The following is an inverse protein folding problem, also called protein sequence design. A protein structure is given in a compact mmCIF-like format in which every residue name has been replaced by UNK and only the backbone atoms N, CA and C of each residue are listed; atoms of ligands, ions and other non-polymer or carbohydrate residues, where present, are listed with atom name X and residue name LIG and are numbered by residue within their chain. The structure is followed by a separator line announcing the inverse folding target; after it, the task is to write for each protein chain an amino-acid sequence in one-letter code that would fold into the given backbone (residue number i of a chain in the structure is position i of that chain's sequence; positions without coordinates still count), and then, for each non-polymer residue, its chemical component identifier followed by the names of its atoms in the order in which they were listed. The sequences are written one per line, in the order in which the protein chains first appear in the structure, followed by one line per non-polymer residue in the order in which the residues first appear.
data_IF_470038871922
#
_entry.id   IF_470038871922
#
_cell.length_a   1.000
_cell.length_b   1.000
_cell.length_c   1.000
_cell.angle_alpha   90.00
_cell.angle_beta   90.00
_cell.angle_gamma   90.00
#
_symmetry.space_group_name_H-M   'P 1'
#
loop_
_entity.id
_entity.type
_entity.pdbx_description
1 polymer ?
#
# COMPACT_ATOMS: atom_id res chain seq x y z
N UNK A 1 -70.17 -11.36 83.86
CA UNK A 1 -70.01 -10.05 83.95
C UNK A 1 -68.10 -9.33 83.53
N UNK A 2 -68.46 -8.55 82.75
CA UNK A 2 -67.68 -7.45 82.68
C UNK A 2 -66.62 -7.60 81.65
N UNK A 3 -66.66 -7.13 80.67
CA UNK A 3 -66.91 -5.88 79.24
C UNK A 3 -65.65 -5.62 79.02
N UNK A 4 -65.14 -5.20 77.83
CA UNK A 4 -64.83 -4.10 77.44
C UNK A 4 -63.74 -3.77 76.29
N UNK A 5 -63.70 -3.43 75.56
CA UNK A 5 -62.90 -2.54 74.30
C UNK A 5 -61.65 -2.94 73.82
N UNK A 6 -62.59 -2.94 72.53
CA UNK A 6 -61.73 -2.54 71.24
C UNK A 6 -60.31 -1.36 71.25
N UNK A 7 -59.86 -1.68 70.23
CA UNK A 7 -58.75 -0.65 70.13
C UNK A 7 -58.16 -1.51 68.79
N UNK A 8 -58.71 -0.29 67.41
CA UNK A 8 -58.65 -0.67 65.97
C UNK A 8 -56.92 0.01 66.00
N UNK A 9 -56.32 -0.44 65.23
CA UNK A 9 -54.68 0.15 64.68
C UNK A 9 -54.75 -0.20 63.03
N UNK A 10 -54.59 0.78 63.02
CA UNK A 10 -54.77 0.75 61.48
C UNK A 10 -52.91 0.78 61.42
N UNK A 11 -52.79 -0.35 59.83
CA UNK A 11 -51.33 -0.24 59.91
C UNK A 11 -51.60 0.63 58.28
N UNK A 12 -50.88 0.83 58.38
CA UNK A 12 -50.34 1.76 56.98
C UNK A 12 -48.62 0.88 56.37
N UNK A 13 -49.46 0.49 55.14
CA UNK A 13 -48.03 -0.22 53.99
C UNK A 13 -47.87 0.85 53.64
N UNK A 14 -46.60 1.36 54.20
CA UNK A 14 -45.37 2.09 53.31
C UNK A 14 -45.33 0.73 51.95
N UNK A 15 -45.81 1.84 50.82
CA UNK A 15 -45.06 1.12 49.77
C UNK A 15 -43.85 1.74 49.57
N UNK A 16 -42.29 1.48 49.77
CA UNK A 16 -41.13 1.84 49.31
C UNK A 16 -41.07 1.70 48.00
N UNK A 17 -41.75 1.81 46.95
CA UNK A 17 -41.27 1.14 45.38
C UNK A 17 -40.29 3.00 45.20
N UNK A 18 -39.43 3.02 45.52
CA UNK A 18 -38.35 4.03 45.50
C UNK A 18 -37.86 3.98 43.87
N UNK A 19 -38.15 4.68 43.29
CA UNK A 19 -38.04 5.33 41.83
C UNK A 19 -36.85 5.43 41.41
N UNK A 20 -35.78 6.09 42.80
CA UNK A 20 -34.49 5.81 41.85
C UNK A 20 -33.55 4.62 41.90
N UNK A 21 -34.33 3.81 42.53
CA UNK A 21 -33.79 2.44 42.22
C UNK A 21 -33.58 1.84 40.76
N UNK A 22 -34.73 2.29 39.62
CA UNK A 22 -34.68 1.92 38.38
C UNK A 22 -34.39 3.23 37.52
N UNK A 23 -33.91 4.50 38.24
CA UNK A 23 -33.32 5.65 37.30
C UNK A 23 -31.90 4.93 37.32
N UNK A 24 -31.24 4.82 38.72
CA UNK A 24 -29.93 4.28 38.87
C UNK A 24 -29.60 2.99 38.06
N UNK A 25 -30.44 2.12 38.05
CA UNK A 25 -30.15 0.48 37.15
C UNK A 25 -30.09 1.14 35.93
N UNK A 26 -30.69 1.85 35.20
CA UNK A 26 -31.22 2.76 33.58
C UNK A 26 -29.77 3.36 32.86
N UNK A 27 -29.50 4.26 33.85
CA UNK A 27 -28.51 5.06 33.57
C UNK A 27 -26.59 3.94 33.56
N UNK A 28 -26.63 3.17 34.62
CA UNK A 28 -25.98 2.20 34.61
C UNK A 28 -25.80 1.62 33.32
N UNK A 29 -26.76 0.78 32.83
CA UNK A 29 -27.27 -0.08 31.93
C UNK A 29 -26.72 0.68 30.32
N UNK A 30 -27.06 2.18 30.12
CA UNK A 30 -26.78 2.96 28.89
C UNK A 30 -25.32 3.25 29.05
N UNK A 31 -24.54 3.57 30.35
CA UNK A 31 -23.24 3.92 30.50
C UNK A 31 -22.86 2.11 29.78
N UNK A 32 -22.89 1.55 30.13
CA UNK A 32 -22.51 -0.40 29.97
C UNK A 32 -22.70 -0.34 28.13
N UNK A 33 -23.35 0.00 27.79
CA UNK A 33 -24.27 0.20 26.15
C UNK A 33 -23.77 0.59 25.91
N UNK A 34 -23.03 2.24 26.09
CA UNK A 34 -22.14 3.18 25.25
C UNK A 34 -20.83 2.86 25.53
N UNK A 35 -20.07 2.09 26.33
CA UNK A 35 -18.67 1.47 26.57
C UNK A 35 -18.72 0.45 25.77
N UNK A 36 -19.76 -0.57 25.44
CA UNK A 36 -19.57 -1.77 24.73
C UNK A 36 -19.72 -1.44 23.49
N UNK A 37 -20.05 -0.44 22.61
CA UNK A 37 -20.37 0.04 21.09
C UNK A 37 -19.34 1.24 21.17
N UNK A 38 -18.49 2.03 22.21
CA UNK A 38 -17.35 2.37 21.60
C UNK A 38 -16.48 1.18 21.90
N UNK A 39 -16.31 0.19 22.41
CA UNK A 39 -15.67 -0.63 22.63
C UNK A 39 -15.43 -1.30 21.66
N UNK A 40 -16.31 -1.60 20.99
CA UNK A 40 -16.58 -2.06 19.37
C UNK A 40 -16.69 -1.69 18.13
N UNK A 41 -16.15 0.11 18.51
CA UNK A 41 -15.89 1.20 17.52
C UNK A 41 -14.55 1.00 17.39
N UNK A 42 -13.81 0.30 18.79
CA UNK A 42 -12.50 0.90 18.78
C UNK A 42 -11.67 -0.55 18.20
N UNK A 43 -12.55 -1.65 17.74
CA UNK A 43 -12.03 -2.88 17.20
C UNK A 43 -11.48 -2.47 16.15
N UNK A 44 -12.55 -2.55 15.16
CA UNK A 44 -12.13 -2.31 13.64
C UNK A 44 -11.19 -1.03 13.55
N UNK A 45 -10.72 -0.47 13.96
CA UNK A 45 -9.49 0.29 13.57
C UNK A 45 -8.04 0.11 13.62
N UNK A 46 -7.95 -1.02 14.24
CA UNK A 46 -7.19 -2.00 14.12
C UNK A 46 -6.34 -3.11 13.37
N UNK A 47 -7.16 -3.56 12.18
CA UNK A 47 -7.14 -4.12 11.33
C UNK A 47 -7.39 -4.01 9.84
N UNK A 48 -6.78 -3.40 9.34
CA UNK A 48 -7.22 -2.86 8.37
C UNK A 48 -5.77 -2.98 7.37
N UNK A 49 -5.19 -3.99 7.51
CA UNK A 49 -4.15 -4.83 6.36
C UNK A 49 -5.71 -4.95 5.57
N UNK A 50 -5.64 -4.19 3.81
CA UNK A 50 -6.64 -4.68 3.26
C UNK A 50 -5.99 -6.38 2.98
N UNK A 51 -7.48 -7.21 3.60
CA UNK A 51 -7.04 -8.38 3.05
C UNK A 51 -6.65 -8.69 1.67
N UNK A 52 -7.12 -7.87 0.51
CA UNK A 52 -6.50 -7.78 -1.26
C UNK A 52 -4.57 -8.29 -0.55
N UNK A 53 -3.80 -7.55 0.69
CA UNK A 53 -2.72 -7.20 0.21
C UNK A 53 -1.93 -8.61 0.84
N UNK A 54 -2.89 -9.57 1.28
CA UNK A 54 -2.21 -10.80 2.00
C UNK A 54 -3.28 -11.89 0.98
N UNK A 55 -3.95 -11.90 -0.19
CA UNK A 55 -4.25 -12.84 -0.92
C UNK A 55 -3.60 -13.16 -2.01
N UNK A 56 -3.24 -14.24 -2.03
CA UNK A 56 -2.45 -14.80 -2.77
C UNK A 56 -3.04 -14.77 -4.09
N UNK A 57 -2.50 -14.56 -5.40
CA UNK A 57 -2.70 -14.03 -6.44
C UNK A 57 -2.21 -15.03 -7.54
N UNK A 58 -2.87 -16.00 -9.10
CA UNK A 58 -2.18 -16.45 -9.34
C UNK A 58 -1.31 -15.77 -9.97
N UNK A 59 0.07 -16.62 -9.77
CA UNK A 59 1.22 -15.91 -10.69
C UNK A 59 1.33 -16.70 -12.44
N UNK A 60 1.39 -15.47 -13.22
CA UNK A 60 1.43 -15.41 -14.71
C UNK A 60 2.32 -14.87 -15.42
N UNK A 61 2.06 -14.83 -16.98
CA UNK A 61 3.59 -13.99 -17.61
C UNK A 61 2.25 -13.04 -17.97
N UNK A 62 3.20 -11.26 -17.54
CA UNK A 62 2.50 -10.51 -18.68
C UNK A 62 3.16 -10.48 -20.26
N UNK A 63 4.18 -10.17 -20.39
CA UNK A 63 4.67 -10.09 -21.97
C UNK A 63 6.21 -10.31 -21.67
N UNK A 64 7.11 -11.50 -22.54
CA UNK A 64 7.39 -11.58 -22.85
C UNK A 64 8.69 -12.33 -21.76
N UNK A 65 9.32 -11.73 -21.21
CA UNK A 65 10.35 -11.75 -19.73
C UNK A 65 9.83 -11.55 -18.11
N UNK A 66 8.55 -10.61 -18.57
CA UNK A 66 7.71 -9.72 -17.21
C UNK A 66 6.73 -10.73 -17.11
N UNK A 67 6.88 -11.08 -15.42
CA UNK A 67 5.93 -12.33 -14.70
C UNK A 67 5.12 -11.44 -13.65
N UNK A 68 3.61 -10.78 -13.17
CA UNK A 68 3.59 -10.94 -12.08
C UNK A 68 3.71 -11.68 -11.00
N UNK A 69 3.99 -11.53 -9.51
CA UNK A 69 4.16 -12.84 -8.73
C UNK A 69 3.95 -11.89 -7.27
N UNK A 70 2.97 -11.37 -7.53
CA UNK A 70 2.59 -10.47 -5.96
C UNK A 70 1.47 -10.96 -5.48
N UNK A 71 0.52 -10.65 -4.54
CA UNK A 71 -0.91 -10.43 -3.96
C UNK A 71 -2.02 -10.27 -4.83
N UNK A 72 -3.64 -10.29 -4.35
CA UNK A 72 -4.12 -9.54 -4.93
C UNK A 72 -3.99 -7.94 -4.87
N UNK A 73 -3.75 -7.75 -3.55
CA UNK A 73 -3.50 -5.74 -3.96
C UNK A 73 -2.52 -5.40 -4.19
N UNK A 74 -0.87 -5.79 -3.32
CA UNK A 74 0.23 -5.44 -3.56
C UNK A 74 0.74 -5.92 -4.76
N UNK A 75 1.77 -5.22 -5.93
CA UNK A 75 1.57 -5.74 -6.98
C UNK A 75 3.52 -5.82 -6.86
N UNK A 76 4.15 -7.09 -7.69
CA UNK A 76 5.41 -7.61 -7.26
C UNK A 76 5.46 -8.23 -8.86
N UNK A 77 6.29 -7.78 -9.32
CA UNK A 77 6.65 -7.74 -11.04
C UNK A 77 8.42 -8.80 -10.89
N UNK A 78 8.48 -9.99 -11.57
CA UNK A 78 9.57 -10.63 -11.83
C UNK A 78 10.03 -10.20 -12.87
N UNK A 79 11.31 -9.80 -13.15
CA UNK A 79 11.96 -9.50 -14.85
C UNK A 79 13.28 -10.81 -14.97
N UNK A 80 13.24 -11.74 -15.39
CA UNK A 80 14.38 -13.19 -16.13
C UNK A 80 14.92 -12.82 -16.56
N UNK A 81 16.27 -12.52 -16.73
CA UNK A 81 17.06 -12.97 -17.54
C UNK A 81 18.19 -14.03 -17.81
N UNK A 82 19.03 -14.20 -18.41
CA UNK A 82 20.17 -15.30 -18.50
C UNK A 82 20.91 -15.09 -17.08
N UNK A 83 21.15 -13.98 -16.73
CA UNK A 83 22.01 -13.90 -15.80
C UNK A 83 21.29 -14.02 -14.33
N UNK A 84 19.96 -14.27 -14.11
CA UNK A 84 18.87 -13.97 -13.28
C UNK A 84 18.24 -13.38 -13.08
N UNK A 85 17.57 -12.66 -11.89
CA UNK A 85 16.05 -12.12 -11.91
C UNK A 85 16.31 -10.70 -11.42
N UNK A 86 15.38 -9.66 -11.69
CA UNK A 86 14.97 -8.59 -11.14
C UNK A 86 14.09 -8.55 -10.30
N UNK A 87 13.57 -8.08 -9.09
CA UNK A 87 12.09 -8.10 -8.45
C UNK A 87 12.02 -7.11 -8.46
N UNK A 88 10.43 -6.58 -8.01
CA UNK A 88 10.33 -5.13 -8.34
C UNK A 88 9.56 -5.52 -6.92
N UNK A 89 9.44 -4.46 -5.75
CA UNK A 89 8.41 -4.61 -4.78
C UNK A 89 8.73 -6.04 -4.02
N UNK A 90 9.12 -5.81 -2.48
CA UNK A 90 8.64 -7.17 -1.56
C UNK A 90 7.88 -7.24 -0.56
N UNK A 91 6.98 -6.24 -0.73
CA UNK A 91 5.32 -6.23 0.01
C UNK A 91 5.83 -6.32 1.44
N UNK A 92 4.60 -6.67 2.14
CA UNK A 92 5.02 -6.99 3.83
C UNK A 92 5.99 -8.57 3.79
N UNK A 93 6.74 -8.32 5.27
CA UNK A 93 7.69 -9.25 5.54
C UNK A 93 6.97 -10.76 5.10
N UNK A 94 5.67 -10.95 5.89
CA UNK A 94 4.62 -12.02 5.90
C UNK A 94 4.27 -12.28 4.15
N UNK A 95 4.43 -11.55 3.20
CA UNK A 95 4.37 -11.96 2.09
C UNK A 95 5.68 -12.83 1.40
N UNK A 96 6.48 -12.53 1.52
CA UNK A 96 7.74 -13.26 0.93
C UNK A 96 7.83 -14.60 0.67
N UNK A 97 7.47 -15.39 1.49
CA UNK A 97 6.92 -16.60 1.39
C UNK A 97 5.97 -17.35 0.09
N UNK A 98 4.87 -16.15 -0.28
CA UNK A 98 4.09 -16.33 -1.13
C UNK A 98 4.58 -15.80 -2.80
N UNK A 99 5.64 -14.71 -2.13
CA UNK A 99 6.19 -14.64 -3.51
C UNK A 99 7.31 -15.47 -4.34
N UNK A 100 8.16 -16.41 -3.16
CA UNK A 100 8.93 -17.27 -3.20
C UNK A 100 8.45 -18.61 -4.21
N UNK A 101 6.83 -18.69 -3.11
CA UNK A 101 6.35 -19.72 -3.93
C UNK A 101 6.00 -19.55 -5.58
N UNK A 102 5.59 -18.36 -5.69
CA UNK A 102 5.02 -17.40 -7.01
C UNK A 102 5.57 -17.70 -7.94
N UNK A 103 7.30 -17.21 -7.69
CA UNK A 103 8.30 -17.72 -8.45
C UNK A 103 8.53 -18.66 -9.11
N UNK A 104 8.71 -19.61 -8.01
CA UNK A 104 8.57 -21.49 -8.05
C UNK A 104 8.14 -22.07 -8.79
N UNK A 105 6.19 -21.62 -9.14
CA UNK A 105 5.54 -21.88 -9.68
C UNK A 105 5.45 -21.76 -10.91
N UNK A 106 6.39 -20.47 -11.59
CA UNK A 106 6.45 -20.05 -12.73
C UNK A 106 8.01 -21.16 -13.26
N UNK A 107 8.43 -22.11 -12.67
CA UNK A 107 9.18 -22.26 -13.04
C UNK A 107 11.12 -21.93 -13.08
N UNK A 108 11.00 -20.79 -12.09
CA UNK A 108 12.04 -19.86 -11.82
C UNK A 108 12.35 -20.36 -10.32
N UNK A 109 13.69 -20.09 -9.86
CA UNK A 109 14.45 -20.13 -8.63
C UNK A 109 14.65 -18.80 -8.19
N UNK A 110 13.67 -18.72 -6.64
CA UNK A 110 14.05 -17.66 -6.00
C UNK A 110 15.03 -16.96 -5.63
N UNK A 111 16.10 -17.77 -5.04
CA UNK A 111 17.58 -17.53 -5.02
C UNK A 111 18.18 -17.12 -5.99
N UNK A 112 17.75 -16.93 -7.60
CA UNK A 112 18.32 -16.30 -8.35
C UNK A 112 17.72 -14.80 -8.66
N UNK A 113 17.07 -14.11 -7.49
CA UNK A 113 16.82 -12.69 -7.69
C UNK A 113 18.39 -11.96 -7.31
N UNK A 114 18.69 -11.62 -8.42
CA UNK A 114 20.16 -10.99 -8.33
C UNK A 114 20.13 -9.63 -7.97
N UNK A 115 18.75 -8.89 -8.54
CA UNK A 115 18.45 -7.13 -7.88
C UNK A 115 17.34 -7.27 -7.37
N UNK A 116 17.11 -6.51 -6.09
CA UNK A 116 15.85 -6.00 -5.47
C UNK A 116 15.12 -4.61 -5.55
N UNK A 117 14.78 -4.37 -6.38
CA UNK A 117 14.11 -2.53 -6.63
C UNK A 117 12.26 -2.79 -5.57
N UNK A 118 12.26 -1.22 -5.41
CA UNK A 118 11.45 -0.60 -4.64
C UNK A 118 10.62 0.40 -5.91
N UNK A 119 9.57 0.39 -5.24
CA UNK A 119 8.64 1.18 -5.60
C UNK A 119 8.17 2.88 -5.19
N UNK A 120 8.82 2.25 -4.12
CA UNK A 120 8.71 3.45 -2.26
C UNK A 120 8.87 2.83 -0.99
N UNK A 121 9.33 3.68 -0.25
CA UNK A 121 9.50 3.32 0.89
C UNK A 121 8.78 3.12 2.00
N UNK A 122 7.78 2.79 1.38
CA UNK A 122 6.59 2.34 2.34
C UNK A 122 6.33 1.01 2.97
N UNK A 123 5.95 0.46 4.03
CA UNK A 123 6.04 -1.00 4.78
C UNK A 123 5.30 -1.98 3.64
N UNK A 124 4.37 -1.71 3.11
CA UNK A 124 3.31 -2.40 2.21
C UNK A 124 4.16 -2.72 0.56
N UNK A 125 5.02 -1.79 0.49
CA UNK A 125 6.03 -2.24 -0.47
C UNK A 125 7.79 -2.83 -0.35
N UNK A 126 8.01 -1.90 0.89
CA UNK A 126 9.87 -2.58 1.57
C UNK A 126 9.63 -3.43 2.54
N UNK A 127 9.02 -4.32 3.49
CA UNK A 127 9.31 -4.54 4.84
C UNK A 127 9.48 -6.17 4.36
N UNK A 128 9.17 -6.56 3.18
CA UNK A 128 10.24 -8.10 3.20
C UNK A 128 11.55 -7.63 2.45
N UNK A 129 11.85 -6.47 2.10
CA UNK A 129 13.40 -6.08 1.57
C UNK A 129 14.26 -6.96 2.43
N UNK A 130 14.57 -7.18 3.62
CA UNK A 130 15.49 -7.22 4.32
C UNK A 130 15.33 -9.27 4.46
N UNK A 131 14.31 -9.91 4.72
CA UNK A 131 14.21 -11.07 4.07
C UNK A 131 14.44 -11.91 2.81
N UNK A 132 13.96 -10.64 2.07
CA UNK A 132 14.63 -11.55 0.17
C UNK A 132 15.93 -11.02 0.28
N UNK A 133 16.73 -10.02 0.92
CA UNK A 133 17.81 -10.08 0.61
C UNK A 133 18.74 -11.08 1.52
N UNK A 134 18.35 -11.55 2.54
CA UNK A 134 18.70 -12.43 3.63
C UNK A 134 18.74 -13.54 2.81
N UNK A 135 17.85 -14.56 1.85
CA UNK A 135 17.65 -15.45 1.21
C UNK A 135 18.37 -15.63 -0.33
N UNK A 136 18.11 -14.41 -0.85
CA UNK A 136 18.81 -14.33 -1.85
C UNK A 136 20.37 -13.80 -2.28
N UNK A 137 20.85 -13.00 -1.22
CA UNK A 137 21.75 -11.66 -1.59
C UNK A 137 21.69 -11.14 -2.70
N UNK A 138 20.50 -10.82 -2.92
CA UNK A 138 20.19 -9.49 -3.80
C UNK A 138 20.64 -8.15 -3.80
N UNK A 139 21.90 -7.64 -4.34
CA UNK A 139 21.43 -5.78 -4.32
C UNK A 139 20.58 -5.21 -4.12
N UNK A 140 20.07 -4.70 -3.34
CA UNK A 140 18.99 -3.97 -3.36
C UNK A 140 19.58 -2.58 -3.06
N UNK A 141 18.62 -1.65 -4.12
CA UNK A 141 18.57 -0.72 -5.33
C UNK A 141 17.23 0.27 -4.92
N UNK A 142 17.95 1.45 -4.14
CA UNK A 142 16.48 2.41 -3.73
C UNK A 142 17.25 3.85 -4.21
N UNK A 143 15.81 4.95 -4.66
CA UNK A 143 16.20 5.95 -5.04
C UNK A 143 16.34 6.35 -3.84
N UNK A 144 17.41 7.58 -4.23
CA UNK A 144 18.43 8.29 -3.44
C UNK A 144 17.64 8.75 -1.46
N UNK A 145 16.67 9.62 -2.43
CA UNK A 145 15.92 10.10 -0.96
C UNK A 145 14.82 9.09 -0.25
N UNK A 146 14.58 7.83 -0.57
CA UNK A 146 13.94 7.14 0.31
C UNK A 146 15.25 6.21 1.02
N UNK A 147 16.84 6.54 0.86
CA UNK A 147 17.47 5.37 1.14
C UNK A 147 17.80 5.92 2.85
N UNK A 148 17.06 6.65 3.65
CA UNK A 148 17.06 7.23 4.87
C UNK A 148 15.95 6.69 5.68
N UNK A 149 14.80 6.58 4.87
CA UNK A 149 13.39 5.69 5.04
C UNK A 149 13.75 4.01 5.44
N UNK A 150 14.05 3.88 4.04
CA UNK A 150 14.37 1.94 4.45
C UNK A 150 15.60 1.85 5.05
N UNK A 151 16.80 2.42 5.71
CA UNK A 151 17.72 2.30 6.50
C UNK A 151 17.44 2.61 7.66
N UNK A 152 16.48 3.56 7.95
CA UNK A 152 15.80 3.26 9.38
C UNK A 152 14.75 2.63 9.85
N UNK A 153 14.18 1.88 8.89
CA UNK A 153 13.21 0.64 9.09
C UNK A 153 12.02 1.62 8.86
N UNK A 154 11.61 2.42 8.32
CA UNK A 154 10.37 3.39 8.07
C UNK A 154 10.68 4.34 9.00
N UNK A 155 11.53 4.83 10.39
CA UNK A 155 11.31 5.72 11.10
C UNK A 155 11.57 7.21 10.43
N UNK A 156 12.47 7.36 9.41
CA UNK A 156 12.87 8.67 8.90
C UNK A 156 11.47 8.93 7.76
N UNK A 157 10.32 8.05 7.50
CA UNK A 157 9.39 8.56 6.85
C UNK A 157 8.61 9.59 7.57
N UNK A 158 8.44 10.64 6.34
CA UNK A 158 7.75 12.22 6.85
C UNK A 158 6.32 12.15 7.86
N UNK A 159 5.46 10.98 7.33
CA UNK A 159 4.00 10.50 7.08
C UNK A 159 4.12 9.88 8.75
N UNK A 160 4.90 8.65 8.40
CA UNK A 160 4.76 7.21 9.38
C UNK A 160 5.58 7.08 10.05
N UNK A 161 6.81 7.71 10.45
CA UNK A 161 8.08 7.34 11.01
C UNK A 161 7.78 7.40 12.45
N UNK A 162 6.72 8.09 13.19
CA UNK A 162 6.06 7.86 14.38
C UNK A 162 5.32 6.73 14.56
N UNK A 163 4.97 6.24 13.78
CA UNK A 163 3.80 5.09 13.85
C UNK A 163 4.07 3.80 13.48
N UNK A 164 3.99 3.19 14.96
CA UNK A 164 4.88 1.57 15.14
C UNK A 164 4.40 0.66 13.82
N UNK A 165 2.75 1.02 13.61
CA UNK A 165 2.52 -0.16 12.99
C UNK A 165 2.94 0.19 11.61
N UNK A 166 3.82 0.89 10.61
CA UNK A 166 4.23 1.23 9.70
C UNK A 166 5.51 0.87 9.95
N UNK A 167 6.11 0.51 11.13
CA UNK A 167 7.88 0.39 10.84
C UNK A 167 8.25 -1.61 10.13
N UNK A 168 9.06 -1.34 10.40
CA UNK A 168 9.74 -2.73 9.27
C UNK A 168 10.88 -2.96 9.56
N UNK A 169 11.47 -4.12 9.41
CA UNK A 169 13.29 -4.45 9.99
C UNK A 169 13.90 -3.34 9.00
N UNK A 170 14.76 -2.35 9.18
CA UNK A 170 15.87 -2.04 8.21
C UNK A 170 16.52 -2.80 7.15
N UNK A 171 16.51 -2.50 6.13
CA UNK A 171 17.83 -3.20 5.23
C UNK A 171 18.85 -2.05 4.65
N UNK A 172 20.14 -2.40 4.32
CA UNK A 172 20.80 -1.54 4.18
C UNK A 172 21.25 -1.51 2.23
N UNK A 173 21.13 -0.56 1.84
CA UNK A 173 20.88 -0.30 0.21
C UNK A 173 22.54 -0.56 0.10
N UNK A 174 22.33 -1.57 -1.06
CA UNK A 174 24.03 -1.40 -1.80
C UNK A 174 24.07 -0.59 -2.53
N UNK A 175 23.28 -0.13 -3.15
CA UNK A 175 23.71 1.09 -4.71
C UNK A 175 22.18 1.96 -4.43
N UNK A 176 22.42 3.35 -4.03
CA UNK A 176 21.85 4.20 -4.14
C UNK A 176 21.56 4.49 -6.02
N UNK A 177 20.62 5.32 -6.15
CA UNK A 177 19.65 5.67 -7.27
C UNK A 177 19.76 6.47 -7.45
N UNK A 178 19.88 7.75 -8.81
CA UNK A 178 19.53 8.94 -8.70
C UNK A 178 18.20 8.78 -9.77
N UNK A 179 17.44 10.22 -10.36
CA UNK A 179 16.68 10.18 -11.42
C UNK A 179 17.21 9.84 -12.67
N UNK A 180 16.52 8.78 -13.53
CA UNK A 180 17.33 8.61 -14.92
C UNK A 180 18.07 7.42 -15.16
N UNK A 181 18.81 6.91 -13.27
CA UNK A 181 19.74 6.32 -13.38
C UNK A 181 19.49 4.55 -14.15
N UNK A 182 20.19 3.83 -14.76
CA UNK A 182 20.05 2.66 -15.54
C UNK A 182 19.97 1.22 -14.64
N UNK A 183 19.32 0.24 -14.31
CA UNK A 183 19.26 -0.66 -13.80
C UNK A 183 19.61 -1.85 -15.02
N UNK A 184 20.48 -2.33 -14.79
CA UNK A 184 21.29 -3.54 -16.12
C UNK A 184 21.36 -4.64 -15.16
N UNK A 185 21.02 -6.01 -16.26
CA UNK A 185 20.88 -7.58 -16.09
C UNK A 185 20.50 -8.03 -16.83
N UNK A 186 21.25 -9.25 -17.67
CA UNK A 186 21.24 -10.04 -18.81
C UNK A 186 20.57 -9.85 -19.66
N UNK A 187 21.16 -8.17 -20.33
CA UNK A 187 20.51 -7.26 -21.61
C UNK A 187 19.23 -6.92 -21.13
N UNK A 188 18.66 -6.86 -20.04
CA UNK A 188 17.82 -6.41 -19.65
C UNK A 188 17.93 -4.84 -19.05
N UNK A 189 17.18 -3.60 -19.66
CA UNK A 189 17.70 -2.37 -18.95
C UNK A 189 16.38 -2.02 -18.37
N UNK A 190 16.31 -1.57 -16.96
CA UNK A 190 15.26 -0.97 -16.13
C UNK A 190 15.81 0.53 -15.83
N UNK A 191 14.88 1.98 -16.22
CA UNK A 191 15.61 2.86 -15.95
C UNK A 191 14.42 3.52 -14.55
N UNK A 192 15.57 4.40 -13.81
CA UNK A 192 14.79 4.77 -12.46
C UNK A 192 14.28 6.24 -13.08
N UNK A 193 12.41 6.24 -12.66
CA UNK A 193 12.20 7.89 -12.78
C UNK A 193 11.89 8.21 -11.08
N UNK A 194 12.64 9.48 -11.16
CA UNK A 194 12.02 9.67 -9.75
C UNK A 194 10.69 11.12 -9.92
N UNK A 195 9.57 10.44 -9.16
CA UNK A 195 8.17 10.41 -9.52
C UNK A 195 7.98 11.05 -7.59
N UNK A 196 8.25 11.99 -7.07
CA UNK A 196 8.45 11.89 -6.15
C UNK A 196 6.86 12.80 -5.41
N UNK A 197 6.38 12.63 -4.03
CA UNK A 197 5.24 13.42 -3.34
C UNK A 197 4.86 12.41 -2.83
N UNK A 198 4.15 11.20 -3.02
CA UNK A 198 3.82 10.35 -2.03
C UNK A 198 4.76 9.48 -1.15
N UNK A 199 6.56 9.66 -1.20
CA UNK A 199 7.16 9.36 -0.89
C UNK A 199 8.17 10.67 -1.47
N UNK A 200 9.45 10.84 -0.47
CA UNK A 200 10.63 11.76 -1.23
C UNK A 200 11.66 11.12 -2.40
N UNK A 201 11.59 9.82 -2.38
CA UNK A 201 12.39 9.00 -3.21
C UNK A 201 11.45 8.21 -4.11
N UNK A 202 9.95 8.18 -3.84
CA UNK A 202 8.93 7.13 -4.85
C UNK A 202 9.21 7.14 -6.41
N UNK A 203 9.35 6.20 -7.04
CA UNK A 203 10.00 5.32 -8.08
C UNK A 203 9.54 5.25 -9.47
N UNK A 204 9.03 5.35 -9.82
CA UNK A 204 8.12 4.75 -11.41
C UNK A 204 9.23 4.01 -12.49
N UNK A 205 8.92 2.69 -12.72
CA UNK A 205 10.02 1.90 -13.21
C UNK A 205 9.47 2.01 -14.57
N UNK A 206 10.55 1.83 -15.74
CA UNK A 206 10.39 1.65 -17.25
C UNK A 206 11.14 0.68 -17.64
N UNK A 207 10.99 -0.16 -18.52
CA UNK A 207 11.55 -1.25 -19.43
C UNK A 207 11.03 -1.41 -20.94
N UNK A 208 11.77 -2.22 -21.22
CA UNK A 208 11.68 -2.28 -23.17
C UNK A 208 11.07 -4.14 -22.35
N UNK A 209 10.16 -4.48 -23.25
CA UNK A 209 10.17 -5.74 -23.18
C UNK A 209 9.56 -7.05 -24.62
N UNK A 210 10.02 -8.02 -24.80
CA UNK A 210 9.94 -7.86 -26.39
C UNK A 210 8.97 -9.14 -26.19
N UNK A 211 8.08 -9.23 -27.19
CA UNK A 211 7.46 -10.24 -27.55
C UNK A 211 7.50 -11.05 -28.69
N UNK A 212 7.63 -12.09 -29.20
CA UNK A 212 7.91 -12.41 -30.38
C UNK A 212 8.72 -10.96 -31.12
N UNK A 213 7.68 -10.71 -32.47
CA UNK A 213 8.67 -9.53 -33.08
C UNK A 213 8.10 -8.24 -32.87
N UNK A 214 7.06 -8.27 -31.47
CA UNK A 214 7.01 -6.68 -30.85
C UNK A 214 7.64 -6.95 -29.84
N UNK A 215 8.10 -5.15 -29.71
CA UNK A 215 8.66 -4.42 -28.51
C UNK A 215 7.12 -3.77 -27.63
N UNK A 216 7.44 -3.35 -26.61
CA UNK A 216 6.20 -3.02 -25.71
C UNK A 216 7.34 -2.00 -24.93
N UNK A 217 7.41 -0.78 -24.49
CA UNK A 217 7.27 0.18 -23.70
C UNK A 217 6.45 0.32 -22.35
N UNK A 218 7.04 -0.49 -20.80
CA UNK A 218 6.39 -1.03 -20.12
C UNK A 218 6.76 0.08 -18.90
N UNK A 219 5.75 0.74 -18.18
CA UNK A 219 5.73 1.34 -17.41
C UNK A 219 5.10 1.00 -16.13
N UNK A 220 5.74 1.06 -14.85
CA UNK A 220 5.45 0.27 -13.51
C UNK A 220 5.67 1.61 -12.59
N UNK A 221 4.85 2.25 -12.26
CA UNK A 221 4.14 3.33 -11.52
C UNK A 221 4.24 3.38 -10.11
N UNK A 222 5.07 3.54 -9.61
CA UNK A 222 4.98 3.91 -8.07
C UNK A 222 3.80 4.06 -7.68
N UNK A 223 3.32 5.39 -7.23
CA UNK A 223 2.25 5.54 -6.31
C UNK A 223 2.36 7.18 -6.61
N UNK A 224 1.16 7.38 -6.90
CA UNK A 224 0.55 9.00 -7.38
C UNK A 224 -0.76 9.64 -5.95
N UNK A 225 -0.68 8.49 -5.47
CA UNK A 225 -1.42 8.84 -4.28
C UNK A 225 -1.11 10.16 -3.09
N UNK A 226 -2.27 11.22 -2.86
CA UNK A 226 -2.30 11.53 -1.74
C UNK A 226 -3.15 10.75 -1.00
N UNK A 227 -2.55 10.54 0.03
CA UNK A 227 -2.90 9.59 1.56
C UNK A 227 -3.45 10.07 2.08
N UNK A 228 -4.36 9.77 3.14
CA UNK A 228 -5.40 10.70 4.06
C UNK A 228 -4.71 10.78 5.14
N UNK A 229 -4.71 12.30 5.60
CA UNK A 229 -3.86 12.85 6.24
C UNK A 229 -2.23 13.18 5.51
N UNK A 230 -2.08 13.82 4.53
CA UNK A 230 -0.93 14.21 3.72
C UNK A 230 -0.88 15.69 4.37
N UNK A 231 -0.58 16.20 4.34
CA UNK A 231 -0.09 17.80 4.30
C UNK A 231 0.24 18.43 3.18
N UNK A 232 -0.39 18.78 1.95
CA UNK A 232 0.34 19.43 0.91
C UNK A 232 0.79 20.79 1.07
N UNK A 233 -0.03 21.66 2.06
CA UNK A 233 0.34 23.02 2.09
C UNK A 233 0.90 23.27 3.48
N UNK A 234 2.14 23.94 3.38
CA UNK A 234 2.94 24.62 4.51
C UNK A 234 3.39 22.59 5.78
N UNK A 235 3.77 21.80 5.00
CA UNK A 235 3.96 20.68 5.52
C UNK A 235 5.64 21.03 6.17
N UNK A 236 6.03 20.81 7.13
CA UNK A 236 7.21 20.78 8.23
C UNK A 236 8.58 19.80 7.74
N UNK A 237 7.87 18.96 7.35
CA UNK A 237 8.66 17.62 7.19
C UNK A 237 8.97 17.12 5.64
N UNK A 238 7.90 17.69 5.25
CA UNK A 238 8.32 17.75 3.88
C UNK A 238 7.66 18.93 2.75
N UNK A 239 8.25 20.35 3.01
CA UNK A 239 8.16 21.43 2.26
C UNK A 239 7.90 21.35 0.64
N UNK A 240 8.34 20.98 -0.16
CA UNK A 240 7.96 21.02 -1.48
C UNK A 240 7.41 19.68 -1.55
N UNK A 241 6.35 19.01 -0.75
CA UNK A 241 5.93 17.72 -1.21
C UNK A 241 4.51 18.46 -2.36
N UNK A 242 4.07 19.51 -2.18
CA UNK A 242 2.99 19.65 -3.46
C UNK A 242 4.01 20.34 -4.95
N UNK A 243 5.29 20.78 -4.91
CA UNK A 243 5.92 20.75 -5.98
C UNK A 243 6.30 19.57 -6.40
N UNK A 244 6.76 18.19 -5.87
CA UNK A 244 7.38 16.80 -5.84
C UNK A 244 5.94 16.35 -6.61
N UNK A 245 5.32 16.26 -5.90
CA UNK A 245 3.83 15.79 -6.98
C UNK A 245 3.27 16.71 -8.41
N UNK A 246 3.52 17.80 -8.28
CA UNK A 246 3.62 18.68 -10.14
C UNK A 246 4.77 18.22 -10.52
N UNK A 247 6.03 17.79 -9.87
CA UNK A 247 7.08 16.90 -11.08
C UNK A 247 6.66 15.62 -11.12
N UNK A 248 5.87 15.15 -10.25
CA UNK A 248 5.87 13.67 -10.84
C UNK A 248 4.37 13.75 -11.72
N UNK A 249 3.53 14.61 -12.28
CA UNK A 249 2.89 14.19 -13.15
C UNK A 249 3.25 14.88 -14.44
N UNK A 250 4.25 15.81 -14.47
CA UNK A 250 4.87 16.18 -15.84
C UNK A 250 5.36 14.92 -15.97
N UNK A 251 6.45 13.97 -15.39
CA UNK A 251 7.22 12.95 -15.27
C UNK A 251 6.31 11.78 -16.19
N UNK A 252 4.93 11.54 -15.36
CA UNK A 252 4.25 10.31 -15.69
C UNK A 252 3.51 10.48 -17.48
N UNK A 253 2.80 11.93 -17.24
CA UNK A 253 2.80 12.35 -18.68
C UNK A 253 3.52 12.03 -19.69
N UNK A 254 5.22 12.47 -19.64
CA UNK A 254 5.97 12.39 -20.78
C UNK A 254 6.20 10.72 -21.18
N UNK A 255 5.69 9.63 -20.33
CA UNK A 255 6.50 8.54 -20.24
C UNK A 255 5.64 7.81 -21.73
N UNK A 256 5.97 7.22 -22.56
CA UNK A 256 5.80 6.13 -23.66
C UNK A 256 5.17 5.11 -22.81
N UNK A 257 4.13 4.60 -23.40
CA UNK A 257 3.42 3.55 -22.39
C UNK A 257 2.71 2.72 -23.39
N UNK A 258 3.18 1.34 -23.79
CA UNK A 258 2.21 0.31 -23.97
C UNK A 258 1.31 -1.04 -22.92
N UNK A 259 2.63 -0.99 -22.02
CA UNK A 259 2.06 -1.95 -21.18
C UNK A 259 1.97 -1.09 -19.68
N UNK A 260 0.49 -1.10 -19.33
CA UNK A 260 0.74 -0.54 -17.69
C UNK A 260 0.69 -1.17 -16.68
N UNK A 261 1.26 -0.66 -15.38
CA UNK A 261 1.37 -1.64 -14.10
C UNK A 261 1.60 -0.71 -13.74
N UNK A 262 1.60 -0.96 -11.93
CA UNK A 262 1.60 -0.20 -10.68
C UNK A 262 1.89 -0.56 -9.58
N UNK A 263 2.30 -0.22 -8.62
CA UNK A 263 2.52 -0.74 -7.43
C UNK A 263 1.45 -1.66 -6.90
N UNK A 264 0.37 -1.16 -6.79
CA UNK A 264 -1.17 -1.75 -6.60
C UNK A 264 -1.81 -2.48 -7.45
N UNK A 265 -2.56 -3.53 -7.80
CA UNK A 265 -3.29 -4.41 -8.68
C UNK A 265 -4.20 -3.51 -9.30
N UNK A 266 -5.33 -3.15 -8.28
CA UNK A 266 -6.36 -2.08 -8.64
C UNK A 266 -5.91 -1.15 -9.44
N UNK A 267 -3.99 -0.59 -9.58
CA UNK A 267 -3.94 0.52 -10.33
C UNK A 267 -3.91 0.66 -12.03
N UNK A 268 -3.96 -0.71 -11.83
CA UNK A 268 -4.02 -1.26 -13.72
C UNK A 268 -5.42 -2.42 -13.73
N UNK A 269 -6.23 -2.92 -12.46
CA UNK A 269 -7.31 -3.41 -13.47
C UNK A 269 -6.69 -4.92 -13.52
N UNK A 270 -6.24 -5.29 -12.22
CA UNK A 270 -5.30 -6.79 -12.05
C UNK A 270 -6.31 -7.97 -12.67
N UNK A 271 -7.16 -8.07 -12.02
CA UNK A 271 -7.95 -9.08 -11.45
C UNK A 271 -8.83 -8.63 -13.07
N UNK A 272 -9.50 -8.57 -13.74
CA UNK A 272 -10.38 -8.06 -14.93
C UNK A 272 -9.40 -8.36 -16.16
N UNK A 273 -8.23 -8.03 -16.06
CA UNK A 273 -7.00 -7.96 -17.13
C UNK A 273 -6.48 -9.63 -16.95
N UNK A 274 -6.34 -10.06 -15.79
CA UNK A 274 -5.86 -11.64 -15.92
C UNK A 274 -7.06 -12.65 -16.08
N UNK A 275 -8.17 -11.72 -15.88
CA UNK A 275 -9.11 -12.77 -16.32
C UNK A 275 -9.38 -12.93 -17.95
N UNK A 276 -9.23 -11.96 -18.38
CA UNK A 276 -8.88 -11.33 -20.08
C UNK A 276 -8.05 -12.18 -20.48
N UNK A 277 -6.90 -12.17 -20.36
CA UNK A 277 -5.80 -12.89 -20.39
C UNK A 277 -5.93 -14.58 -20.51
N UNK A 278 -6.47 -15.15 -19.78
CA UNK A 278 -6.74 -16.19 -19.96
C UNK A 278 -8.03 -16.88 -21.19
N UNK A 279 -8.72 -15.94 -20.80
CA UNK A 279 -10.01 -16.29 -22.36
C UNK A 279 -8.97 -16.02 -23.88
N UNK A 280 -8.00 -15.71 -24.01
CA UNK A 280 -6.96 -15.56 -25.16
C UNK A 280 -7.54 -14.40 -26.15
N UNK A 281 -6.65 -14.48 -26.71
CA UNK A 281 -6.69 -12.94 -27.89
C UNK A 281 -5.36 -11.83 -27.50
N UNK A 282 -5.69 -10.41 -27.76
CA UNK A 282 -5.07 -9.49 -27.64
C UNK A 282 -4.23 -9.56 -26.23
N UNK A 283 -3.41 -9.15 -25.71
CA UNK A 283 -2.73 -8.92 -24.50
C UNK A 283 -3.65 -7.78 -23.99
N UNK A 284 -4.38 -7.74 -22.81
CA UNK A 284 -5.31 -6.76 -22.06
C UNK A 284 -4.13 -6.05 -21.36
N UNK A 285 -3.09 -6.20 -20.98
CA UNK A 285 -1.40 -5.14 -20.62
C UNK A 285 -1.52 -4.32 -21.15
N UNK A 286 -2.02 -4.59 -22.62
CA UNK A 286 -1.59 -3.44 -23.75
C UNK A 286 -2.38 -2.14 -23.48
N UNK A 287 -2.35 -1.31 -22.69
CA UNK A 287 -3.24 -0.48 -22.00
C UNK A 287 -3.03 0.72 -22.16
N UNK A 288 -2.20 1.83 -23.41
CA UNK A 288 -1.78 2.79 -23.36
C UNK A 288 -3.56 3.97 -22.95
N UNK A 289 -4.10 3.70 -22.94
CA UNK A 289 -5.30 4.64 -22.73
C UNK A 289 -5.43 4.21 -21.07
N UNK A 290 -5.93 3.03 -20.67
CA UNK A 290 -5.94 3.35 -18.85
C UNK A 290 -4.89 3.81 -18.51
N UNK A 291 -3.28 4.09 -19.19
CA UNK A 291 -2.50 4.53 -18.03
C UNK A 291 -2.52 5.90 -18.09
N UNK A 292 -2.97 6.70 -19.31
CA UNK A 292 -3.33 8.18 -19.80
C UNK A 292 -4.08 8.70 -18.77
N UNK A 293 -6.18 7.43 -18.49
CA UNK A 293 -6.63 7.63 -17.42
C UNK A 293 -6.12 7.97 -15.95
N UNK A 294 -5.76 6.48 -15.90
CA UNK A 294 -5.24 6.87 -14.71
C UNK A 294 -4.55 7.94 -14.12
N UNK A 295 -3.32 8.16 -14.90
CA UNK A 295 -2.53 9.48 -14.26
C UNK A 295 -3.63 10.66 -14.43
N UNK A 296 -4.60 10.95 -15.26
CA UNK A 296 -5.18 12.10 -14.78
C UNK A 296 -6.27 12.55 -13.85
N UNK A 297 -6.92 11.20 -13.73
CA UNK A 297 -7.95 10.79 -12.50
C UNK A 297 -6.90 11.52 -11.64
N UNK A 298 -5.80 10.77 -11.67
CA UNK A 298 -4.91 11.10 -10.01
C UNK A 298 -4.66 12.24 -9.84
N UNK A 299 -4.24 12.93 -11.04
CA UNK A 299 -4.12 14.24 -11.09
C UNK A 299 -5.05 15.14 -10.66
N UNK A 300 -6.03 14.63 -11.44
CA UNK A 300 -7.77 15.91 -10.61
C UNK A 300 -7.62 15.53 -8.83
N UNK A 301 -7.36 14.42 -8.68
CA UNK A 301 -7.41 14.01 -7.23
C UNK A 301 -6.53 14.85 -6.04
N UNK A 302 -5.00 14.87 -6.43
CA UNK A 302 -4.42 15.86 -6.29
C UNK A 302 -4.55 17.39 -6.01
N UNK A 303 -4.70 17.75 -7.20
CA UNK A 303 -5.66 19.30 -7.36
C UNK A 303 -6.54 18.98 -6.56
N UNK A 304 -7.31 18.40 -6.42
CA UNK A 304 -8.73 18.73 -5.59
C UNK A 304 -8.28 19.08 -4.03
N UNK A 305 -7.56 18.15 -3.91
CA UNK A 305 -7.21 17.71 -2.46
C UNK A 305 -6.31 19.20 -1.94
N UNK A 306 -4.99 19.70 -2.67
CA UNK A 306 -4.08 20.74 -2.66
C UNK A 306 -5.80 22.08 -2.96
N UNK A 307 -6.12 22.30 -3.41
CA UNK A 307 -7.14 23.52 -3.13
C UNK A 307 -7.65 23.17 -2.28
N UNK A 308 -8.26 21.91 -1.41
CA UNK A 308 -9.12 21.93 -0.35
C UNK A 308 -7.97 22.45 0.84
N UNK A 309 -7.01 22.23 0.68
CA UNK A 309 -6.06 22.48 1.79
C UNK A 309 -5.41 23.91 1.86
N UNK A 310 -5.54 24.60 0.73
CA UNK A 310 -5.13 25.87 0.25
C UNK A 310 -6.55 26.79 1.10
N UNK A 311 -7.88 26.40 1.19
CA UNK A 311 -8.65 26.90 1.50
C UNK A 311 -9.06 27.05 2.83
N UNK A 312 -8.66 25.97 3.30
CA UNK A 312 -8.58 25.77 4.81
C UNK A 312 -7.19 26.20 5.58
N UNK A 313 -6.16 26.82 4.73
CA UNK A 313 -5.20 27.66 5.17
C UNK A 313 -5.41 29.25 4.82
N UNK A 314 -6.42 29.91 4.39
CA UNK A 314 -7.10 30.96 4.50
C UNK A 314 -7.78 31.53 5.46
#
# INVERSE_FOLDING_TARGET
MSDARSAILCGCRADLTSESGVRVRQRVAFVFAGLLVALLLTIDVWAQVSRDWTESFPPFRIAGNLYYVGSKGLANFLITTPQGNILINSDLEANVPMIERSIEKLGFQFKDTKILLISHAHWDHDAGSAMIKEITGASYMVMDADVPVVESGGKADFQYGNRREFLYRPTKVDRVLHDGDEVRLGGTVLVAHLTPGHTKGCTTWTVKVTEGDKSYDVVIVGSPNVNPGYQLVHNRAYPQIAEDYERMWRVLKSLPCDIFLGAHGGYFELEEKHALLKEGGANPFVDPGGYRKFVAEKEQEFRAELTRQQRASN
#
